data_IF_076112054152
#
_entry.id   IF_076112054152
#
_cell.length_a   1.000
_cell.length_b   1.000
_cell.length_c   1.000
_cell.angle_alpha   90.00
_cell.angle_beta   90.00
_cell.angle_gamma   90.00
#
_symmetry.space_group_name_H-M   'P 1'
#
loop_
_entity.id
_entity.type
_entity.pdbx_description
1 polymer ?
#
# COMPACT_ATOMS: atom_id res chain seq x y z
N UNK A 1 -5.95 -1.37 59.17
CA UNK A 1 -6.32 -0.95 58.60
C UNK A 1 -4.73 -1.30 57.03
N UNK A 2 -5.11 -1.52 56.08
CA UNK A 2 -3.91 -1.97 55.42
C UNK A 2 -4.54 -2.27 54.01
N UNK A 3 -5.16 -1.39 52.79
CA UNK A 3 -5.75 -1.26 51.37
C UNK A 3 -4.93 -2.27 50.62
N UNK A 4 -5.56 -3.16 50.11
CA UNK A 4 -5.19 -3.99 49.36
C UNK A 4 -4.42 -2.57 47.33
N UNK A 5 -3.28 -3.15 47.61
CA UNK A 5 -2.74 -2.13 46.28
C UNK A 5 -2.77 -2.64 44.97
N UNK A 6 -4.42 -2.51 44.42
CA UNK A 6 -4.77 -3.00 43.30
C UNK A 6 -4.52 -2.07 42.38
N UNK A 7 -3.51 -2.48 41.51
CA UNK A 7 -2.84 -1.69 40.33
C UNK A 7 -4.35 -1.53 39.10
N UNK A 8 -5.06 -0.38 38.98
CA UNK A 8 -5.91 -0.52 37.89
C UNK A 8 -4.97 -0.36 36.97
N UNK A 9 -4.74 -1.34 36.08
CA UNK A 9 -4.32 -0.84 34.55
C UNK A 9 -5.07 0.24 34.18
N UNK A 10 -5.42 1.03 33.79
CA UNK A 10 -6.03 2.28 32.87
C UNK A 10 -5.72 1.62 31.54
N UNK A 11 -6.33 0.69 30.98
CA UNK A 11 -6.31 0.66 29.59
C UNK A 11 -7.30 1.79 29.41
N UNK A 12 -6.84 2.87 28.91
CA UNK A 12 -7.22 4.03 28.22
C UNK A 12 -7.14 3.49 26.95
N UNK A 13 -8.42 2.78 26.23
CA UNK A 13 -8.62 2.14 25.26
C UNK A 13 -9.36 3.53 24.40
N UNK A 14 -8.94 4.46 24.62
CA UNK A 14 -9.02 5.47 23.53
C UNK A 14 -8.32 4.77 22.46
N UNK A 15 -9.29 3.88 21.41
CA UNK A 15 -8.56 3.26 20.04
C UNK A 15 -8.03 4.56 19.19
N UNK A 16 -6.87 4.79 20.01
CA UNK A 16 -5.57 5.64 18.81
C UNK A 16 -5.51 4.98 17.86
N UNK A 17 -6.51 5.60 17.12
CA UNK A 17 -6.39 4.84 15.24
C UNK A 17 -5.47 4.87 14.59
N UNK A 18 -4.25 4.62 15.23
CA UNK A 18 -3.02 5.03 14.96
C UNK A 18 -2.66 4.74 13.49
N UNK A 19 -2.24 5.47 12.49
CA UNK A 19 -2.18 5.09 11.41
C UNK A 19 -0.85 4.68 11.06
N UNK A 20 -0.38 4.05 10.27
CA UNK A 20 0.62 3.09 9.44
C UNK A 20 0.93 4.21 8.12
N UNK A 21 2.19 4.64 8.15
CA UNK A 21 2.14 4.97 6.57
C UNK A 21 3.44 4.30 5.87
N UNK A 22 3.46 3.63 5.19
CA UNK A 22 4.00 2.94 4.26
C UNK A 22 4.50 3.54 2.59
N UNK A 23 5.66 3.85 2.71
CA UNK A 23 6.47 4.34 1.50
C UNK A 23 7.03 3.36 0.28
N UNK A 24 6.59 3.18 -0.55
CA UNK A 24 7.50 3.08 -1.78
C UNK A 24 8.11 4.51 -2.40
N UNK A 25 9.17 5.05 -2.65
CA UNK A 25 9.83 5.83 -3.00
C UNK A 25 10.52 5.44 -4.44
N UNK A 26 10.65 6.18 -5.41
CA UNK A 26 11.20 5.91 -6.83
C UNK A 26 11.32 4.79 -7.04
N UNK A 27 10.38 3.85 -7.02
CA UNK A 27 10.04 2.37 -7.46
C UNK A 27 10.01 3.06 -9.29
N UNK A 28 11.36 2.26 -10.23
CA UNK A 28 11.22 2.39 -11.47
C UNK A 28 10.96 1.56 -12.53
N UNK A 29 9.93 1.54 -13.29
CA UNK A 29 10.43 0.26 -14.14
C UNK A 29 9.93 0.70 -15.87
N UNK A 30 9.82 -0.36 -16.62
CA UNK A 30 9.61 -0.02 -18.32
C UNK A 30 7.99 -0.33 -18.79
N UNK A 31 7.77 0.24 -18.81
CA UNK A 31 5.97 -0.01 -19.13
C UNK A 31 5.52 0.48 -21.06
N UNK A 32 5.10 -0.31 -21.80
CA UNK A 32 3.90 0.23 -22.99
C UNK A 32 2.98 1.35 -22.44
N UNK A 33 2.74 2.69 -22.66
CA UNK A 33 1.62 3.10 -22.31
C UNK A 33 1.26 4.39 -22.93
N UNK A 34 0.11 4.92 -23.25
CA UNK A 34 0.43 6.07 -24.11
C UNK A 34 -0.97 6.26 -24.76
N UNK A 35 -1.79 7.24 -25.24
CA UNK A 35 -2.48 7.74 -26.20
C UNK A 35 -1.69 7.89 -27.49
N UNK A 36 -0.85 8.23 -27.77
CA UNK A 36 -0.17 8.00 -29.39
C UNK A 36 0.16 6.62 -30.13
N UNK A 37 0.03 6.60 -30.92
CA UNK A 37 0.24 5.20 -31.55
C UNK A 37 2.15 5.25 -31.70
N UNK A 38 2.89 5.48 -31.30
CA UNK A 38 4.29 5.84 -31.24
C UNK A 38 4.12 5.28 -29.50
N UNK A 39 3.80 5.65 -28.31
CA UNK A 39 3.95 5.18 -26.97
C UNK A 39 3.22 3.99 -27.15
N UNK A 40 2.24 3.52 -27.84
CA UNK A 40 1.98 1.92 -27.86
C UNK A 40 2.52 1.02 -28.51
N UNK A 41 3.81 1.24 -29.37
CA UNK A 41 4.94 0.36 -29.81
C UNK A 41 6.25 0.07 -29.03
N UNK A 42 6.94 1.17 -27.94
CA UNK A 42 7.69 1.17 -27.35
C UNK A 42 7.63 1.73 -25.73
N UNK A 43 8.32 0.08 -25.39
CA UNK A 43 8.22 0.73 -23.55
C UNK A 43 9.11 2.19 -23.25
N UNK A 44 8.18 2.68 -22.04
CA UNK A 44 9.03 3.84 -21.61
C UNK A 44 8.93 3.80 -20.55
N UNK A 45 10.16 4.67 -19.55
CA UNK A 45 10.21 4.21 -18.04
C UNK A 45 9.39 4.73 -17.45
N UNK A 46 8.80 4.34 -16.21
CA UNK A 46 7.95 5.38 -15.33
C UNK A 46 8.47 5.11 -13.76
N UNK A 47 8.41 6.23 -13.45
CA UNK A 47 8.41 6.43 -11.76
C UNK A 47 7.45 6.06 -10.59
N UNK A 48 7.12 5.53 -9.86
CA UNK A 48 6.19 5.32 -8.82
C UNK A 48 6.36 5.76 -7.62
N UNK A 49 5.61 6.56 -6.94
CA UNK A 49 6.02 6.93 -5.44
C UNK A 49 4.35 6.62 -4.96
N UNK A 50 4.68 5.77 -3.69
CA UNK A 50 3.18 5.02 -3.77
C UNK A 50 3.42 5.64 -1.92
N UNK A 51 2.16 6.05 -1.58
CA UNK A 51 2.01 6.23 -0.16
C UNK A 51 0.73 5.58 0.08
N UNK A 52 0.85 4.51 0.94
CA UNK A 52 -0.58 4.15 1.40
C UNK A 52 -0.52 4.01 3.41
N UNK A 53 -1.79 4.21 3.37
CA UNK A 53 -2.04 4.46 4.69
C UNK A 53 -2.67 3.33 5.11
N UNK A 54 -2.29 2.71 6.06
CA UNK A 54 -2.65 1.37 6.85
C UNK A 54 -3.36 1.27 8.33
N UNK A 55 -3.98 0.44 8.67
CA UNK A 55 -4.35 0.49 9.87
C UNK A 55 -3.16 -0.20 11.03
N UNK A 56 -2.33 0.30 12.06
CA UNK A 56 -1.43 -0.10 12.78
C UNK A 56 -1.81 -1.32 12.93
N UNK A 57 -1.23 -2.70 12.79
CA UNK A 57 -1.40 -3.57 13.08
C UNK A 57 -0.02 -4.49 14.25
N UNK A 58 -0.17 -5.10 15.26
CA UNK A 58 1.09 -5.50 15.91
C UNK A 58 1.91 -6.39 14.81
N UNK A 59 3.21 -5.97 14.70
CA UNK A 59 3.84 -6.44 13.72
C UNK A 59 4.47 -7.74 14.28
N UNK A 60 4.84 -8.89 13.97
CA UNK A 60 5.11 -10.06 14.15
C UNK A 60 6.12 -10.41 13.60
N UNK A 61 7.25 -10.44 13.84
CA UNK A 61 8.92 -10.84 13.53
C UNK A 61 8.61 -12.28 13.05
N UNK A 62 8.88 -12.49 12.07
CA UNK A 62 8.85 -13.59 10.80
C UNK A 62 6.99 -14.37 10.47
N UNK A 63 6.23 -13.23 10.60
CA UNK A 63 4.95 -13.53 10.07
C UNK A 63 4.73 -12.26 8.54
N UNK A 64 4.85 -12.72 7.50
CA UNK A 64 4.50 -11.70 6.55
C UNK A 64 3.21 -11.24 6.26
N UNK A 65 1.93 -11.89 7.26
CA UNK A 65 1.18 -11.49 7.21
C UNK A 65 0.31 -10.62 8.56
N UNK A 66 1.40 -9.90 9.46
CA UNK A 66 1.12 -9.10 10.09
C UNK A 66 1.66 -8.13 9.59
N UNK A 67 2.64 -8.14 8.56
CA UNK A 67 2.60 -6.98 8.05
C UNK A 67 1.84 -6.36 6.31
N UNK A 68 1.71 -5.09 5.69
CA UNK A 68 1.42 -4.56 4.17
C UNK A 68 2.56 -5.41 3.46
N UNK A 69 2.32 -6.24 3.15
CA UNK A 69 3.79 -6.46 2.13
C UNK A 69 4.06 -5.51 0.88
N UNK A 70 4.50 -5.05 0.81
CA UNK A 70 5.24 -4.00 -0.08
C UNK A 70 5.79 -4.35 -1.80
N UNK A 71 6.11 -5.54 -1.57
CA UNK A 71 6.40 -6.59 -2.61
C UNK A 71 5.23 -6.98 -3.16
N UNK A 72 3.76 -7.03 -2.14
CA UNK A 72 2.78 -7.51 -3.60
C UNK A 72 2.25 -6.18 -3.91
N UNK A 73 2.46 -5.12 -3.25
CA UNK A 73 2.22 -4.01 -3.93
C UNK A 73 2.98 -3.79 -5.39
N UNK A 74 4.31 -3.95 -5.36
CA UNK A 74 5.09 -3.69 -6.34
C UNK A 74 4.71 -4.50 -7.34
N UNK A 75 4.26 -5.84 -7.00
CA UNK A 75 3.84 -7.01 -8.27
C UNK A 75 3.02 -6.89 -8.61
N UNK A 76 1.79 -6.10 -7.62
CA UNK A 76 0.63 -5.38 -8.71
C UNK A 76 0.87 -4.55 -9.66
N UNK A 77 1.49 -3.43 -9.52
CA UNK A 77 2.14 -2.49 -10.45
C UNK A 77 2.72 -2.94 -11.21
N UNK A 78 3.34 -3.98 -11.67
CA UNK A 78 4.17 -4.52 -12.64
C UNK A 78 2.89 -5.71 -12.98
N UNK A 79 1.82 -5.97 -12.56
CA UNK A 79 0.64 -6.96 -13.26
C UNK A 79 -0.08 -5.76 -13.86
N UNK A 80 -0.60 -4.84 -13.77
CA UNK A 80 -1.40 -4.05 -14.19
C UNK A 80 -1.02 -3.25 -15.58
N UNK A 81 0.33 -2.57 -15.23
CA UNK A 81 1.18 -2.44 -16.32
C UNK A 81 1.18 -3.31 -17.62
N UNK A 82 1.06 -4.54 -17.03
CA UNK A 82 0.83 -5.55 -18.75
C UNK A 82 -0.48 -5.55 -19.51
N UNK A 83 -1.60 -4.24 -19.00
CA UNK A 83 -2.42 -4.15 -20.07
C UNK A 83 -1.95 -3.05 -20.43
N UNK A 84 -2.78 -2.96 -21.69
CA UNK A 84 -2.42 -1.76 -22.39
C UNK A 84 -4.06 -0.34 -22.13
N UNK A 85 -2.64 0.71 -21.44
CA UNK A 85 -3.45 1.85 -20.62
C UNK A 85 -3.04 2.95 -21.85
N UNK A 86 -4.16 3.81 -22.47
CA UNK A 86 -3.69 5.05 -22.56
C UNK A 86 -3.42 6.22 -21.83
N UNK A 87 -3.91 6.04 -20.61
CA UNK A 87 -3.68 6.96 -19.50
C UNK A 87 -2.89 6.72 -18.73
N UNK A 88 -1.96 7.44 -17.68
CA UNK A 88 -1.68 7.01 -16.33
C UNK A 88 -3.07 7.04 -15.33
N UNK A 89 -3.72 7.99 -15.60
CA UNK A 89 -4.78 7.99 -14.63
C UNK A 89 -5.70 6.90 -14.75
N UNK A 90 -5.90 6.05 -15.93
CA UNK A 90 -6.81 4.98 -15.89
C UNK A 90 -6.05 3.72 -15.32
N UNK A 91 -4.52 3.75 -15.26
CA UNK A 91 -3.87 2.61 -14.34
C UNK A 91 -3.75 2.96 -12.82
N UNK A 92 -4.06 4.05 -12.82
CA UNK A 92 -3.62 4.68 -11.44
C UNK A 92 -5.17 4.24 -11.00
N UNK A 93 -6.25 4.21 -11.32
CA UNK A 93 -7.56 4.42 -10.72
C UNK A 93 -7.99 2.49 -10.81
N UNK A 94 -7.42 1.68 -11.21
CA UNK A 94 -7.68 0.42 -11.17
C UNK A 94 -6.51 -0.27 -10.37
N UNK A 95 -5.34 0.09 -10.32
CA UNK A 95 -4.38 0.05 -9.55
C UNK A 95 -5.01 0.25 -7.54
N UNK A 96 -5.42 1.47 -7.44
CA UNK A 96 -5.77 2.07 -6.19
C UNK A 96 -7.15 1.01 -6.43
N UNK A 97 -7.70 0.54 -6.81
CA UNK A 97 -9.35 -0.38 -6.55
C UNK A 97 -9.11 -1.18 -6.18
N UNK A 98 -7.97 -1.97 -6.75
CA UNK A 98 -6.97 -3.41 -6.20
C UNK A 98 -6.38 -3.26 -5.17
N UNK A 99 -5.89 -2.59 -4.82
CA UNK A 99 -5.26 -2.16 -3.58
C UNK A 99 -5.99 -2.20 -2.38
N UNK A 100 -7.09 -1.19 -2.45
CA UNK A 100 -7.87 -0.89 -1.96
C UNK A 100 -9.59 -1.95 -1.01
N UNK A 101 -8.90 -3.74 -1.70
CA UNK A 101 -9.47 -4.11 -1.70
C UNK A 101 -8.74 -5.07 -0.22
N UNK A 102 -7.90 -4.44 0.00
CA UNK A 102 -6.71 -5.03 1.34
C UNK A 102 -7.60 -4.53 2.44
N UNK A 103 -7.94 -5.33 3.32
CA UNK A 103 -8.98 -4.84 4.16
C UNK A 103 -7.95 -4.10 5.48
N UNK A 104 -6.72 -4.31 5.39
CA UNK A 104 -5.72 -3.31 5.92
C UNK A 104 -5.08 -1.67 5.46
N UNK A 105 -5.59 -1.64 4.37
CA UNK A 105 -5.43 -0.33 3.48
C UNK A 105 -6.40 0.47 4.17
N UNK A 106 -6.68 1.81 4.40
CA UNK A 106 -7.58 2.89 4.72
C UNK A 106 -7.82 4.26 3.48
#
# INVERSE_FOLDING_TARGET
MNKNNIIKLFEDKKKLNSKEIIFIKNYVCKAIIGYHSFEKTKPQKLRFNVEILSKQKKVIDGNINSVLNYEEIINKINFFLKKKYNFLESFANDFIYEIFKNKNIL
#
